data_IF_263153221214
#
_entry.id   IF_263153221214
#
_cell.length_a   1.000
_cell.length_b   1.000
_cell.length_c   1.000
_cell.angle_alpha   90.00
_cell.angle_beta   90.00
_cell.angle_gamma   90.00
#
_symmetry.space_group_name_H-M   'P 1'
#
loop_
_entity.id
_entity.type
_entity.pdbx_description
1 polymer ?
#
# COMPACT_ATOMS: atom_id res chain seq x y z
N UNK A 1 -11.77 -16.54 -17.66
CA UNK A 1 -10.99 -17.73 -18.60
C UNK A 1 -12.18 -18.72 -18.82
N UNK A 2 -12.26 -19.48 -20.13
CA UNK A 2 -13.09 -20.28 -20.84
C UNK A 2 -12.31 -21.22 -21.67
N UNK A 3 -12.02 -21.89 -20.69
CA UNK A 3 -10.83 -23.34 -21.87
C UNK A 3 -10.95 -25.21 -20.62
N UNK A 4 -10.84 -25.84 -22.01
CA UNK A 4 -10.66 -26.80 -21.08
C UNK A 4 -9.16 -27.12 -19.94
N UNK A 5 -9.38 -27.28 -19.39
CA UNK A 5 -7.99 -27.24 -18.33
C UNK A 5 -7.27 -28.30 -18.24
N UNK A 6 -5.93 -28.14 -17.89
CA UNK A 6 -5.35 -29.26 -18.36
C UNK A 6 -5.67 -30.71 -16.85
N UNK A 7 -6.30 -30.34 -16.21
CA UNK A 7 -6.51 -31.15 -15.12
C UNK A 7 -7.77 -31.83 -15.27
N UNK A 8 -8.48 -31.78 -16.54
CA UNK A 8 -9.96 -32.34 -17.77
C UNK A 8 -9.26 -33.31 -17.54
N UNK A 9 -10.33 -34.69 -17.88
CA UNK A 9 -10.01 -35.59 -19.02
C UNK A 9 -10.77 -36.16 -19.85
N UNK A 10 -11.94 -34.98 -19.81
CA UNK A 10 -13.43 -35.28 -20.41
C UNK A 10 -13.58 -34.45 -21.71
N UNK A 11 -12.78 -33.80 -21.72
CA UNK A 11 -12.72 -32.35 -22.59
C UNK A 11 -13.57 -31.24 -22.13
N UNK A 12 -14.25 -31.32 -20.67
CA UNK A 12 -15.42 -29.94 -20.91
C UNK A 12 -14.39 -28.77 -20.46
N UNK A 13 -15.33 -28.11 -21.07
CA UNK A 13 -14.82 -26.48 -20.99
C UNK A 13 -15.01 -26.04 -19.45
N UNK A 14 -14.12 -25.46 -18.36
CA UNK A 14 -14.03 -24.59 -17.43
C UNK A 14 -14.44 -23.12 -17.47
N UNK A 15 -15.00 -22.88 -16.48
CA UNK A 15 -14.45 -21.30 -16.54
C UNK A 15 -13.79 -20.82 -15.16
N UNK A 16 -12.67 -20.54 -15.26
CA UNK A 16 -11.64 -20.01 -14.22
C UNK A 16 -12.02 -18.74 -13.95
N UNK A 17 -11.82 -17.86 -13.14
CA UNK A 17 -11.16 -16.25 -12.57
C UNK A 17 -10.22 -16.02 -12.30
N UNK A 18 -9.88 -14.75 -12.30
CA UNK A 18 -8.70 -14.30 -11.71
C UNK A 18 -8.28 -12.66 -11.78
N UNK A 19 -8.04 -12.44 -10.08
CA UNK A 19 -7.85 -10.81 -10.11
C UNK A 19 -6.58 -10.28 -10.58
N UNK A 20 -6.70 -9.18 -10.88
CA UNK A 20 -5.18 -8.19 -11.04
C UNK A 20 -5.31 -7.32 -10.88
N UNK A 21 -4.45 -6.60 -9.40
CA UNK A 21 -4.20 -5.69 -9.07
C UNK A 21 -3.36 -5.10 -9.49
N UNK A 22 -2.87 -3.32 -10.06
CA UNK A 22 -2.02 -2.23 -10.34
C UNK A 22 -1.74 -1.81 -9.94
N UNK A 23 -0.47 -1.52 -8.84
CA UNK A 23 -0.38 -0.19 -8.20
C UNK A 23 1.08 0.26 -8.45
N UNK A 24 1.63 1.72 -8.58
CA UNK A 24 2.25 2.07 -8.72
C UNK A 24 3.30 1.72 -7.24
N UNK A 25 4.97 1.80 -7.60
CA UNK A 25 6.24 1.64 -7.03
C UNK A 25 5.87 2.27 -5.96
N UNK A 26 6.09 1.77 -4.39
CA UNK A 26 6.25 2.31 -3.30
C UNK A 26 7.35 2.77 -3.19
N UNK A 27 7.21 4.52 -2.98
CA UNK A 27 8.89 5.06 -2.17
C UNK A 27 9.38 4.36 -1.05
N UNK A 28 10.06 4.50 -0.70
CA UNK A 28 11.35 4.33 0.79
C UNK A 28 10.31 5.56 1.81
N UNK A 29 9.53 5.25 2.70
CA UNK A 29 9.00 6.31 3.95
C UNK A 29 10.43 6.45 4.17
N UNK A 30 11.34 7.82 4.05
CA UNK A 30 11.85 8.28 5.47
C UNK A 30 11.33 9.23 5.88
N UNK A 31 11.89 9.05 7.08
CA UNK A 31 11.02 10.02 8.59
C UNK A 31 12.46 11.03 9.34
N UNK A 32 12.31 12.50 8.22
CA UNK A 32 12.81 13.14 8.91
C UNK A 32 12.45 14.01 10.08
N UNK A 33 12.82 13.89 11.21
CA UNK A 33 12.50 14.70 12.75
C UNK A 33 13.32 15.80 12.71
N UNK A 34 12.12 16.98 13.07
CA UNK A 34 12.79 18.27 12.92
C UNK A 34 13.03 18.38 14.42
N UNK A 35 14.23 19.06 14.68
CA UNK A 35 14.26 19.55 16.28
C UNK A 35 13.38 20.27 16.99
N UNK A 36 12.39 21.12 15.83
CA UNK A 36 11.57 21.93 16.67
C UNK A 36 10.46 21.10 16.80
N UNK A 37 10.10 20.41 16.60
CA UNK A 37 9.16 19.40 16.88
C UNK A 37 8.73 18.55 17.92
N UNK A 38 10.35 18.48 18.54
CA UNK A 38 10.67 17.60 19.73
C UNK A 38 10.10 18.63 21.18
N UNK A 39 9.43 17.92 21.81
CA UNK A 39 9.87 18.72 23.70
C UNK A 39 10.51 17.05 23.97
N UNK A 40 11.72 18.10 24.51
CA UNK A 40 12.54 17.26 25.67
C UNK A 40 12.72 17.46 26.92
N UNK A 41 12.07 16.57 27.43
CA UNK A 41 11.83 16.70 29.10
C UNK A 41 13.04 16.12 29.94
N UNK A 42 13.70 16.84 30.55
CA UNK A 42 14.83 15.89 31.30
C UNK A 42 14.34 15.83 32.73
N UNK A 43 14.49 14.77 33.69
CA UNK A 43 14.31 14.62 35.08
C UNK A 43 15.35 13.12 35.89
N UNK A 44 14.92 13.05 37.06
CA UNK A 44 15.54 12.19 37.79
C UNK A 44 14.97 10.89 37.37
N UNK A 45 15.81 10.21 36.98
CA UNK A 45 16.19 8.54 37.13
C UNK A 45 15.43 8.03 37.96
N UNK A 46 14.59 7.33 37.87
CA UNK A 46 13.74 6.29 38.66
C UNK A 46 14.36 4.72 38.73
N UNK A 47 14.86 4.27 40.36
CA UNK A 47 15.19 2.98 40.38
C UNK A 47 16.33 3.00 41.55
N UNK A 48 16.41 1.18 41.55
CA UNK A 48 17.54 0.87 43.30
C UNK A 48 19.28 1.59 42.17
N UNK A 49 19.45 2.47 42.63
CA UNK A 49 20.64 3.72 42.36
C UNK A 49 21.43 4.43 44.00
N UNK A 50 22.65 4.70 43.74
CA UNK A 50 23.08 4.92 44.87
C UNK A 50 22.83 6.33 44.63
N UNK A 51 23.68 7.44 45.75
CA UNK A 51 23.70 8.86 45.21
C UNK A 51 23.47 9.35 43.93
N UNK A 52 24.30 9.17 43.19
CA UNK A 52 24.02 9.71 41.36
C UNK A 52 22.53 9.69 40.91
N UNK A 53 21.77 8.82 41.45
CA UNK A 53 20.27 8.07 40.80
C UNK A 53 19.12 9.26 41.73
N UNK A 54 19.79 10.00 43.20
CA UNK A 54 18.84 10.61 43.47
C UNK A 54 19.43 11.80 43.15
N UNK A 55 20.73 12.80 42.60
CA UNK A 55 21.28 13.81 42.70
C UNK A 55 21.14 14.06 41.27
N UNK A 56 21.15 13.25 40.25
CA UNK A 56 21.78 13.55 38.85
C UNK A 56 20.47 13.37 37.53
N UNK A 57 20.44 14.66 37.15
CA UNK A 57 19.03 14.13 35.94
C UNK A 57 19.63 13.72 34.82
N UNK A 58 19.61 12.98 35.17
CA UNK A 58 19.99 12.08 33.63
C UNK A 58 18.97 10.92 32.67
N UNK A 59 17.43 11.67 33.32
CA UNK A 59 16.61 10.82 32.48
C UNK A 59 16.29 11.91 31.73
N UNK A 60 15.77 10.94 30.46
CA UNK A 60 14.96 12.17 29.06
C UNK A 60 14.18 11.37 28.68
N UNK A 61 12.65 12.09 28.64
CA UNK A 61 11.44 12.03 28.23
C UNK A 61 11.61 12.88 26.60
N UNK A 62 10.97 12.22 25.37
CA UNK A 62 10.86 13.36 24.44
C UNK A 62 9.27 12.80 23.49
N UNK A 63 8.84 13.88 23.25
CA UNK A 63 7.36 13.95 23.04
C UNK A 63 7.98 14.69 21.80
N UNK A 64 7.43 14.07 20.66
CA UNK A 64 6.92 14.46 19.02
C UNK A 64 5.69 15.45 19.36
N UNK A 65 5.59 16.79 19.26
CA UNK A 65 4.34 17.38 18.93
C UNK A 65 3.27 16.72 18.38
N UNK A 66 3.49 17.24 17.09
CA UNK A 66 2.80 16.66 15.68
C UNK A 66 2.12 15.14 16.21
N UNK A 67 2.61 14.62 16.73
CA UNK A 67 1.93 12.80 16.51
C UNK A 67 2.12 12.18 17.91
N UNK A 68 2.40 13.14 18.77
CA UNK A 68 1.84 12.95 20.51
C UNK A 68 2.55 11.71 20.97
N UNK A 69 3.33 11.18 20.16
CA UNK A 69 4.40 10.33 19.79
C UNK A 69 5.62 10.41 21.36
N UNK A 70 5.31 9.72 22.58
CA UNK A 70 5.65 9.87 23.55
C UNK A 70 7.31 8.79 23.77
N UNK A 71 8.82 8.69 24.20
CA UNK A 71 9.71 8.10 24.35
C UNK A 71 10.33 8.44 25.49
N UNK A 72 10.84 7.47 26.47
CA UNK A 72 11.30 7.83 27.41
C UNK A 72 12.69 6.83 27.93
N UNK A 73 14.15 6.99 27.97
CA UNK A 73 14.93 6.59 28.40
C UNK A 73 16.13 7.63 29.62
N UNK A 74 16.53 6.43 30.19
CA UNK A 74 17.08 6.42 31.68
C UNK A 74 17.75 5.02 31.38
N UNK A 75 18.53 4.32 30.94
CA UNK A 75 19.21 3.14 30.73
C UNK A 75 20.84 3.63 31.22
N UNK A 76 21.07 4.58 30.80
CA UNK A 76 22.43 4.94 30.35
C UNK A 76 22.57 5.98 32.08
N UNK A 77 24.05 6.15 32.50
CA UNK A 77 24.42 7.29 33.42
C UNK A 77 24.22 8.83 32.47
N UNK A 78 24.67 8.91 31.74
CA UNK A 78 24.82 10.31 31.20
C UNK A 78 23.32 10.46 30.17
N UNK A 79 22.98 12.01 30.29
CA UNK A 79 21.88 12.16 29.81
C UNK A 79 21.69 12.49 28.12
N UNK A 80 22.90 12.49 27.84
CA UNK A 80 22.94 12.57 26.17
C UNK A 80 23.14 11.60 25.57
N UNK A 81 23.56 10.61 26.28
CA UNK A 81 23.30 8.73 25.88
C UNK A 81 21.90 8.72 25.75
N UNK A 82 21.02 8.32 26.89
CA UNK A 82 19.68 8.71 27.19
C UNK A 82 19.15 9.61 26.05
N UNK A 83 19.58 10.93 25.85
CA UNK A 83 18.82 11.57 24.67
C UNK A 83 18.69 10.36 22.83
N UNK A 84 20.13 10.45 22.92
CA UNK A 84 20.13 9.64 21.86
C UNK A 84 19.83 8.44 21.51
N UNK A 85 19.75 7.73 22.61
CA UNK A 85 18.98 5.95 22.50
C UNK A 85 16.99 6.15 22.40
N UNK A 86 16.47 7.53 22.91
CA UNK A 86 15.35 8.28 23.06
C UNK A 86 14.91 8.29 21.65
N UNK A 87 15.52 9.39 21.17
CA UNK A 87 15.82 9.76 19.18
C UNK A 87 15.46 8.77 18.76
N UNK A 88 16.75 7.78 18.73
CA UNK A 88 16.75 6.25 18.23
C UNK A 88 15.44 5.42 18.05
N UNK A 89 14.62 5.42 19.29
CA UNK A 89 13.45 4.78 19.71
C UNK A 89 12.40 5.31 19.12
N UNK A 90 12.16 7.21 19.00
CA UNK A 90 11.74 7.84 18.59
C UNK A 90 11.12 8.02 16.93
N UNK A 91 12.36 7.68 16.29
CA UNK A 91 12.79 7.67 15.05
C UNK A 91 12.26 5.76 14.52
N UNK A 92 12.48 5.08 15.51
CA UNK A 92 11.98 3.68 14.65
C UNK A 92 10.70 3.65 14.63
N UNK A 93 9.33 4.48 15.88
CA UNK A 93 8.01 4.42 16.48
C UNK A 93 7.69 5.31 15.42
N UNK A 94 8.12 6.29 14.92
CA UNK A 94 7.81 7.11 13.67
C UNK A 94 7.78 6.86 12.89
N UNK A 95 8.56 5.75 12.05
CA UNK A 95 8.80 5.43 10.89
C UNK A 95 8.15 4.06 10.63
N UNK A 96 7.44 3.23 12.11
CA UNK A 96 6.94 1.84 11.84
C UNK A 96 5.27 3.09 12.03
N UNK A 97 4.53 4.14 12.08
CA UNK A 97 3.47 4.54 12.31
C UNK A 97 3.36 4.48 10.65
N UNK A 98 4.25 5.68 10.09
CA UNK A 98 4.50 6.00 8.37
C UNK A 98 3.79 4.82 7.58
N UNK A 99 4.90 3.26 7.81
CA UNK A 99 5.02 2.26 7.10
C UNK A 99 3.49 1.51 7.54
N UNK A 100 2.86 1.61 8.47
CA UNK A 100 1.72 1.11 8.57
C UNK A 100 0.37 1.66 8.57
N UNK A 101 0.57 3.84 8.28
CA UNK A 101 0.08 4.05 7.43
C UNK A 101 0.16 3.58 6.02
N UNK A 102 0.99 3.67 5.64
CA UNK A 102 1.39 3.60 4.15
C UNK A 102 0.25 2.09 3.89
N UNK A 103 1.15 1.19 4.60
CA UNK A 103 0.09 -0.40 4.54
C UNK A 103 -1.58 -0.44 4.39
N UNK A 104 -1.97 0.41 5.18
CA UNK A 104 -3.53 0.43 5.73
C UNK A 104 -4.53 1.14 4.25
N UNK A 105 -3.56 2.63 3.99
CA UNK A 105 -3.92 3.00 2.63
C UNK A 105 -4.03 2.35 1.44
N UNK A 106 -2.97 1.48 1.63
CA UNK A 106 -2.36 0.25 0.48
C UNK A 106 -3.20 -1.00 0.06
N UNK A 107 -3.64 -1.46 1.53
CA UNK A 107 -4.78 -2.30 1.90
C UNK A 107 -6.09 -1.92 1.25
N UNK A 108 -6.14 -0.83 1.66
CA UNK A 108 -7.53 -0.36 1.58
C UNK A 108 -8.04 -0.01 -0.12
N UNK A 109 -6.66 0.47 -0.73
CA UNK A 109 -7.00 0.61 -2.39
C UNK A 109 -6.52 -0.49 -3.15
N UNK A 110 -5.77 -1.77 -2.39
CA UNK A 110 -6.06 -3.19 -3.03
C UNK A 110 -7.59 -3.44 -3.13
N UNK A 111 -8.19 -3.42 -1.67
CA UNK A 111 -9.57 -4.22 -1.48
C UNK A 111 -10.60 -3.13 -2.63
N UNK A 112 -10.33 -2.03 -3.03
CA UNK A 112 -10.94 -1.42 -3.73
C UNK A 112 -11.10 -1.82 -5.25
N UNK A 113 -10.00 -2.34 -5.41
CA UNK A 113 -9.71 -2.48 -6.77
C UNK A 113 -10.52 -3.89 -7.45
N UNK A 114 -10.26 -5.07 -6.53
CA UNK A 114 -10.65 -6.59 -6.79
C UNK A 114 -11.82 -6.96 -5.32
N UNK A 115 -13.03 -6.73 -5.38
CA UNK A 115 -13.93 -6.55 -4.23
C UNK A 115 -13.96 -8.41 -4.21
N UNK A 116 -13.98 -8.96 -5.10
CA UNK A 116 -13.92 -11.07 -5.55
C UNK A 116 -13.96 -10.90 -6.77
N UNK A 117 -12.67 -11.95 -6.20
CA UNK A 117 -12.25 -12.89 -7.47
C UNK A 117 -12.85 -13.98 -8.14
N UNK A 118 -14.53 -13.66 -8.56
CA UNK A 118 -15.45 -14.51 -9.10
C UNK A 118 -15.83 -13.60 -10.62
N UNK A 119 -17.11 -14.42 -10.69
CA UNK A 119 -17.41 -14.36 -12.42
C UNK A 119 -18.38 -13.33 -12.43
N UNK A 120 -18.78 -12.57 -11.28
CA UNK A 120 -19.70 -11.59 -10.87
C UNK A 120 -18.76 -10.53 -11.57
N UNK A 121 -17.66 -9.82 -11.53
CA UNK A 121 -17.60 -8.37 -11.52
C UNK A 121 -16.66 -8.84 -12.60
N UNK A 122 -16.56 -9.42 -14.12
CA UNK A 122 -15.77 -9.73 -14.83
C UNK A 122 -15.51 -8.45 -15.77
N UNK A 123 -14.08 -8.27 -15.71
CA UNK A 123 -13.52 -6.97 -16.85
C UNK A 123 -13.57 -7.67 -17.86
N UNK A 124 -12.81 -8.53 -18.15
CA UNK A 124 -13.00 -9.35 -19.36
C UNK A 124 -13.00 -10.82 -19.69
N UNK A 125 -13.45 -11.13 -21.05
CA UNK A 125 -13.63 -12.70 -20.83
C UNK A 125 -12.35 -13.44 -22.21
N UNK A 126 -11.41 -14.15 -21.38
CA UNK A 126 -10.90 -14.67 -22.47
C UNK A 126 -11.54 -16.51 -23.34
N UNK A 127 -11.62 -16.65 -24.04
CA UNK A 127 -12.18 -17.40 -24.50
C UNK A 127 -11.65 -18.44 -25.27
N UNK A 128 -11.29 -19.56 -25.52
CA UNK A 128 -10.15 -20.16 -25.94
C UNK A 128 -10.60 -20.88 -27.10
N UNK A 129 -11.66 -21.93 -27.09
CA UNK A 129 -12.90 -22.46 -27.69
C UNK A 129 -12.94 -21.60 -29.04
N UNK A 130 -13.02 -20.19 -28.65
CA UNK A 130 -13.14 -19.20 -29.97
C UNK A 130 -12.23 -18.56 -30.18
N UNK A 131 -10.67 -18.49 -29.83
CA UNK A 131 -10.04 -17.19 -29.56
C UNK A 131 -10.00 -16.80 -29.47
N UNK A 132 -11.28 -15.83 -28.42
CA UNK A 132 -11.47 -14.57 -28.50
C UNK A 132 -11.10 -13.96 -27.26
N UNK A 133 -10.94 -12.74 -27.14
CA UNK A 133 -10.90 -11.68 -25.99
C UNK A 133 -11.73 -10.87 -26.17
N UNK A 134 -12.41 -10.61 -24.96
CA UNK A 134 -14.01 -9.27 -24.81
C UNK A 134 -13.65 -8.85 -23.25
N UNK A 135 -13.47 -7.60 -23.48
CA UNK A 135 -13.16 -6.46 -22.67
C UNK A 135 -15.03 -5.57 -22.26
N UNK A 136 -15.36 -6.13 -21.72
CA UNK A 136 -17.34 -5.87 -21.03
C UNK A 136 -17.07 -4.54 -20.81
N UNK A 137 -16.11 -3.52 -20.35
CA UNK A 137 -16.26 -2.35 -20.03
C UNK A 137 -16.10 -1.58 -21.04
N UNK A 138 -15.83 -1.48 -22.03
CA UNK A 138 -15.41 -0.92 -23.08
C UNK A 138 -16.36 -1.89 -24.66
N UNK A 139 -16.60 -2.45 -24.56
CA UNK A 139 -17.01 -3.95 -25.39
C UNK A 139 -16.47 -4.15 -26.95
N UNK A 140 -15.34 -4.04 -26.11
CA UNK A 140 -14.24 -4.51 -27.40
C UNK A 140 -14.19 -5.89 -27.13
N UNK A 141 -14.04 -6.51 -28.90
CA UNK A 141 -13.93 -7.94 -28.83
C UNK A 141 -12.97 -8.38 -30.08
N UNK A 142 -12.59 -9.14 -29.97
CA UNK A 142 -10.84 -9.47 -30.87
C UNK A 142 -10.84 -10.84 -30.98
N UNK A 143 -10.68 -11.22 -32.04
CA UNK A 143 -10.80 -13.16 -32.24
C UNK A 143 -8.91 -13.66 -32.61
N UNK A 144 -8.35 -13.22 -31.70
CA UNK A 144 -6.97 -13.15 -31.83
C UNK A 144 -6.30 -13.49 -30.67
N UNK A 145 -6.51 -14.22 -29.35
CA UNK A 145 -6.44 -14.56 -28.06
C UNK A 145 -5.47 -14.79 -27.84
N UNK A 146 -4.47 -15.40 -29.16
CA UNK A 146 -2.89 -16.14 -29.22
C UNK A 146 -2.39 -15.19 -29.10
N UNK A 147 -2.28 -14.14 -30.15
CA UNK A 147 -1.46 -12.74 -30.26
C UNK A 147 -1.49 -12.22 -29.10
N UNK A 148 -2.42 -11.86 -28.36
CA UNK A 148 -2.91 -10.62 -26.94
C UNK A 148 -2.21 -11.56 -25.88
N UNK A 149 -2.06 -12.94 -26.00
CA UNK A 149 -1.39 -13.61 -25.00
C UNK A 149 -0.02 -13.40 -24.90
N UNK A 150 0.53 -13.54 -26.02
CA UNK A 150 2.27 -13.30 -26.65
C UNK A 150 2.46 -11.94 -26.58
N UNK A 151 1.84 -10.96 -26.03
CA UNK A 151 1.94 -9.81 -25.22
C UNK A 151 1.57 -8.47 -26.55
N UNK A 152 0.91 -8.69 -27.80
CA UNK A 152 0.19 -7.43 -28.33
C UNK A 152 -1.20 -7.36 -27.78
N UNK A 153 -0.88 -6.23 -26.81
CA UNK A 153 -2.26 -5.77 -25.94
C UNK A 153 -2.68 -4.50 -26.34
N UNK A 154 -2.13 -3.83 -27.48
CA UNK A 154 -2.10 -2.10 -27.16
C UNK A 154 -3.43 -1.98 -27.66
N UNK A 155 -3.95 -3.02 -28.93
CA UNK A 155 -5.44 -2.42 -29.49
C UNK A 155 -6.68 -2.80 -28.15
N UNK A 156 -6.12 -3.53 -26.97
CA UNK A 156 -7.38 -3.20 -26.04
C UNK A 156 -7.33 -2.14 -24.98
N UNK A 157 -5.68 -1.62 -24.96
CA UNK A 157 -5.68 -0.51 -24.22
C UNK A 157 -6.06 1.00 -24.74
N UNK A 158 -5.85 0.85 -26.07
CA UNK A 158 -6.44 1.68 -26.59
C UNK A 158 -7.81 2.45 -26.39
N UNK A 159 -8.39 1.18 -26.74
CA UNK A 159 -9.92 1.12 -26.37
C UNK A 159 -10.34 1.14 -25.39
N UNK A 160 -9.66 1.17 -24.38
CA UNK A 160 -9.59 1.24 -22.71
C UNK A 160 -9.10 2.67 -23.06
N UNK A 161 -8.50 3.51 -23.13
CA UNK A 161 -8.12 4.57 -22.43
C UNK A 161 -9.32 5.70 -23.69
N UNK A 162 -9.49 5.48 -24.80
CA UNK A 162 -10.51 6.48 -25.18
C UNK A 162 -11.71 6.03 -25.04
N UNK A 163 -12.37 5.26 -24.16
CA UNK A 163 -13.54 5.13 -23.60
C UNK A 163 -13.43 5.99 -22.03
N UNK A 164 -12.87 5.62 -21.38
CA UNK A 164 -12.14 6.65 -20.20
C UNK A 164 -12.17 7.93 -20.24
N UNK A 165 -10.98 8.66 -21.83
CA UNK A 165 -11.44 9.92 -21.65
C UNK A 165 -12.55 10.41 -22.42
N UNK A 166 -13.57 9.50 -23.04
CA UNK A 166 -15.14 9.88 -23.64
C UNK A 166 -15.47 10.12 -22.25
N UNK A 167 -15.63 9.34 -21.36
CA UNK A 167 -16.13 9.28 -19.72
C UNK A 167 -16.22 10.68 -19.12
N UNK A 168 -14.45 10.99 -19.12
CA UNK A 168 -14.41 12.14 -18.46
C UNK A 168 -15.05 12.99 -19.69
N UNK A 169 -14.22 13.13 -20.34
CA UNK A 169 -15.23 15.16 -20.81
C UNK A 169 -16.42 14.77 -21.39
N UNK A 170 -17.11 13.53 -20.80
CA UNK A 170 -19.11 13.63 -20.90
C UNK A 170 -19.24 14.39 -19.57
N UNK A 171 -18.55 13.97 -18.34
CA UNK A 171 -18.45 14.51 -16.90
C UNK A 171 -18.40 15.92 -16.77
N UNK A 172 -17.84 16.40 -17.61
CA UNK A 172 -17.10 17.71 -17.62
C UNK A 172 -17.89 18.51 -18.22
N UNK A 173 -19.02 18.19 -19.14
CA UNK A 173 -20.07 18.80 -20.23
C UNK A 173 -21.28 18.59 -19.67
N UNK A 174 -21.68 17.60 -18.21
CA UNK A 174 -23.30 18.05 -17.52
C UNK A 174 -23.18 19.45 -17.04
N UNK A 175 -23.36 20.14 -17.04
CA UNK A 175 -24.14 21.47 -16.63
C UNK A 175 -24.70 21.14 -15.57
N UNK A 176 -24.22 21.39 -13.85
CA UNK A 176 -24.72 21.43 -12.55
C UNK A 176 -26.28 21.64 -12.22
#
# INVERSE_FOLDING_TARGET
>A
VQRVPVTESQGRIHTSAAGVWVMPEAEEIDVSIDPNDLRIDVYRSSGPGGQSVNTTDSAVRITHVPTGVVVSCQNEKSQLQNKESALRVLRARLHQMAMDEAAAAASDARKSQVRTVDRSERIRTYNFPENRISDHRTGYKAYNLEIFLGGEMDPVVEAAMAADEAARLAALGEPT
#
